data_IF_233513239412
#
_entry.id   IF_233513239412
#
_cell.length_a   1.000
_cell.length_b   1.000
_cell.length_c   1.000
_cell.angle_alpha   90.00
_cell.angle_beta   90.00
_cell.angle_gamma   90.00
#
_symmetry.space_group_name_H-M   'P 1'
#
loop_
_entity.id
_entity.type
_entity.pdbx_description
1 polymer ?
#
# COMPACT_ATOMS: atom_id res chain seq x y z
N UNK A 1 11.15 -8.26 -14.25
CA UNK A 1 10.06 -8.39 -14.69
C UNK A 1 9.36 -6.56 -14.70
N UNK A 2 9.30 -6.17 -15.65
CA UNK A 2 8.92 -4.58 -15.45
C UNK A 2 7.14 -4.70 -14.85
N UNK A 3 7.48 -4.02 -13.64
CA UNK A 3 6.30 -3.94 -12.94
C UNK A 3 5.67 -2.93 -14.15
N UNK A 4 4.04 -3.52 -14.69
CA UNK A 4 3.65 -2.11 -15.24
C UNK A 4 3.13 -1.08 -14.51
N UNK A 5 2.84 0.02 -15.05
CA UNK A 5 2.94 1.61 -14.61
C UNK A 5 1.30 1.65 -14.08
N UNK A 6 0.62 0.54 -14.95
CA UNK A 6 -0.71 0.44 -14.77
C UNK A 6 -1.10 -0.25 -13.58
N UNK A 7 -0.48 -1.21 -12.97
CA UNK A 7 -0.79 -1.66 -11.68
C UNK A 7 -0.29 -1.42 -10.27
N UNK A 8 0.58 -0.21 -10.17
CA UNK A 8 1.00 0.71 -9.62
C UNK A 8 0.13 1.64 -9.26
N UNK A 9 -0.68 2.32 -10.34
CA UNK A 9 -1.62 3.39 -10.68
C UNK A 9 -3.04 2.40 -9.81
N UNK A 10 -3.35 1.52 -10.26
CA UNK A 10 -4.64 1.18 -9.65
C UNK A 10 -4.59 0.00 -8.50
N UNK A 11 -3.78 -0.30 -7.90
CA UNK A 11 -3.40 -0.58 -6.63
C UNK A 11 -3.52 0.73 -5.43
N UNK A 12 -2.89 1.39 -6.03
CA UNK A 12 -2.62 2.50 -5.25
C UNK A 12 -3.99 3.37 -5.02
N UNK A 13 -4.75 3.29 -5.98
CA UNK A 13 -6.12 4.02 -5.88
C UNK A 13 -6.81 2.64 -4.68
N UNK A 14 -6.94 1.58 -5.25
CA UNK A 14 -7.48 0.57 -4.79
C UNK A 14 -7.17 0.91 -2.88
N UNK A 15 -6.22 0.70 -2.83
CA UNK A 15 -5.48 0.59 -1.95
C UNK A 15 -6.13 2.20 -0.48
N UNK A 16 -5.99 3.35 -1.65
CA UNK A 16 -6.12 4.55 -1.25
C UNK A 16 -7.34 4.71 -0.65
N UNK A 17 -8.40 3.97 -1.42
CA UNK A 17 -10.40 4.04 -1.33
C UNK A 17 -10.12 2.87 -0.39
N UNK A 18 -9.54 1.55 0.18
CA UNK A 18 -10.00 0.66 0.79
C UNK A 18 -9.31 1.25 2.17
N UNK A 19 -7.77 2.23 2.10
CA UNK A 19 -7.99 2.91 3.60
C UNK A 19 -8.66 3.51 3.97
N UNK A 20 -9.11 4.68 2.97
CA UNK A 20 -10.19 5.96 3.82
C UNK A 20 -10.80 5.63 4.15
N UNK A 21 -11.88 3.93 3.94
CA UNK A 21 -12.76 3.31 5.01
C UNK A 21 -12.61 3.41 6.35
N UNK A 22 -11.48 3.34 6.44
CA UNK A 22 -11.06 2.86 8.01
C UNK A 22 -10.64 3.87 8.50
N UNK A 23 -9.70 4.63 8.10
CA UNK A 23 -8.90 5.43 8.59
C UNK A 23 -9.29 7.09 8.23
N UNK A 24 -8.00 7.98 8.49
CA UNK A 24 -8.53 9.69 7.93
C UNK A 24 -7.84 9.51 6.99
N UNK A 25 -7.86 10.80 6.10
CA UNK A 25 -7.41 10.59 4.59
C UNK A 25 -5.81 10.79 4.27
N UNK A 26 -5.32 11.00 5.57
CA UNK A 26 -4.14 11.81 5.55
C UNK A 26 -3.38 10.10 5.98
N UNK A 27 -4.16 9.31 6.91
CA UNK A 27 -3.18 7.98 7.07
C UNK A 27 -3.75 7.35 5.76
N UNK A 28 -4.90 7.11 5.22
CA UNK A 28 -5.14 6.49 4.03
C UNK A 28 -4.15 7.13 2.90
N UNK A 29 -3.60 8.22 2.87
CA UNK A 29 -2.66 8.25 1.84
C UNK A 29 -1.07 7.72 1.88
N UNK A 30 -1.09 7.92 3.47
CA UNK A 30 0.64 7.59 3.95
C UNK A 30 0.28 5.85 3.43
N UNK A 31 -0.26 5.19 3.93
CA UNK A 31 -0.51 3.77 4.00
C UNK A 31 -1.13 3.04 2.76
N UNK A 32 -0.69 3.74 1.43
CA UNK A 32 -1.16 3.72 0.10
C UNK A 32 -0.22 3.72 -0.70
N UNK A 33 0.39 5.17 -0.19
CA UNK A 33 1.66 5.28 -0.38
C UNK A 33 3.03 4.11 -0.50
N UNK A 34 3.10 4.09 0.98
CA UNK A 34 4.46 3.50 1.74
C UNK A 34 3.56 1.86 1.18
N UNK A 35 2.26 1.17 1.12
CA UNK A 35 2.56 -0.08 0.43
C UNK A 35 2.66 -0.23 -0.89
N UNK A 36 2.66 0.70 -1.47
CA UNK A 36 2.39 0.87 -3.25
C UNK A 36 4.26 1.27 -3.54
N UNK A 37 5.20 2.06 -2.36
CA UNK A 37 6.30 1.92 -2.50
C UNK A 37 7.19 0.27 -2.06
N UNK A 38 6.76 -0.08 -1.17
CA UNK A 38 6.91 -1.46 -0.90
C UNK A 38 6.65 -2.80 -1.59
N UNK A 39 5.43 -2.89 -2.65
CA UNK A 39 5.50 -3.59 -4.21
C UNK A 39 6.21 -3.21 -5.03
N UNK A 40 6.65 -1.58 -5.19
CA UNK A 40 8.15 -1.32 -5.96
C UNK A 40 9.04 -1.94 -5.82
N UNK A 41 9.46 -2.56 -4.60
CA UNK A 41 10.33 -3.40 -4.06
C UNK A 41 10.91 -4.87 -4.41
N UNK A 42 11.65 -4.87 -5.34
CA UNK A 42 12.35 -6.34 -5.62
C UNK A 42 12.40 -7.05 -4.37
N UNK A 43 10.93 -7.46 -3.25
CA UNK A 43 11.44 -8.63 -2.52
C UNK A 43 11.08 -9.77 -2.81
N UNK A 44 12.09 -10.50 -2.07
CA UNK A 44 11.40 -12.49 -2.50
C UNK A 44 9.76 -12.28 -2.21
N UNK A 45 9.33 -11.77 -1.08
CA UNK A 45 7.98 -11.68 -0.16
C UNK A 45 6.94 -11.61 -1.04
N UNK A 46 5.72 -12.35 -1.32
CA UNK A 46 4.64 -11.99 -2.19
C UNK A 46 4.17 -10.73 -2.06
N UNK A 47 3.88 -10.00 -2.75
CA UNK A 47 3.74 -8.52 -3.06
C UNK A 47 1.85 -8.55 -2.34
N UNK A 48 0.86 -10.06 -2.25
CA UNK A 48 -0.46 -9.92 -1.41
C UNK A 48 -0.28 -10.04 0.02
N UNK A 49 1.26 -10.84 0.82
CA UNK A 49 0.98 -10.27 1.95
C UNK A 49 2.05 -9.17 2.35
N UNK A 50 3.21 -8.34 1.30
CA UNK A 50 3.82 -7.32 1.58
C UNK A 50 3.09 -6.16 1.84
N UNK A 51 2.07 -5.90 1.25
CA UNK A 51 1.20 -4.95 1.18
C UNK A 51 0.20 -4.56 2.27
N UNK A 52 -0.26 -5.79 2.65
CA UNK A 52 -1.72 -5.27 3.70
C UNK A 52 -0.68 -5.59 5.38
N UNK A 53 0.66 -6.28 5.31
CA UNK A 53 1.31 -6.28 6.28
C UNK A 53 2.20 -5.04 6.77
N UNK A 54 2.27 -4.16 5.67
CA UNK A 54 3.16 -3.15 5.90
C UNK A 54 2.22 -1.69 5.90
N UNK A 55 0.77 -1.60 5.24
CA UNK A 55 -0.38 -0.84 5.41
C UNK A 55 -1.16 -0.95 6.66
N UNK A 56 -0.75 -2.41 7.47
CA UNK A 56 -1.32 -2.31 8.64
C UNK A 56 -0.03 -1.90 9.81
N UNK A 57 0.95 -2.21 9.70
CA UNK A 57 2.47 -1.94 10.22
C UNK A 57 2.39 -0.06 10.42
N UNK A 58 1.87 0.18 9.44
CA UNK A 58 2.10 1.95 9.05
C UNK A 58 0.63 3.07 9.90
N UNK A 59 -0.11 2.16 9.53
CA UNK A 59 -1.29 2.07 10.56
C UNK A 59 -1.18 2.29 11.82
N UNK A 60 -0.60 0.77 12.16
CA UNK A 60 -0.59 1.23 13.52
C UNK A 60 0.95 1.98 14.59
N UNK A 61 1.52 2.35 14.01
CA UNK A 61 2.57 2.86 14.28
C UNK A 61 2.52 4.92 14.12
N UNK A 62 1.33 4.82 13.46
CA UNK A 62 0.66 5.78 13.51
C UNK A 62 -0.80 6.30 14.48
N UNK A 63 -1.29 5.05 14.86
CA UNK A 63 -2.66 4.99 15.66
C UNK A 63 -2.20 5.16 17.04
#
# INVERSE_FOLDING_TARGET
KGKQVEGTIFGFLFAFIGARVFVNPMQALIASAVGMLMESLPTPVSDNLTVPLVSGLALTLIS
#
